data_IF_409138157546
#
_entry.id   IF_409138157546
#
_cell.length_a   1.000
_cell.length_b   1.000
_cell.length_c   1.000
_cell.angle_alpha   90.00
_cell.angle_beta   90.00
_cell.angle_gamma   90.00
#
_symmetry.space_group_name_H-M   'P 1'
#
loop_
_entity.id
_entity.type
_entity.pdbx_description
1 polymer ?
#
# COMPACT_ATOMS: atom_id res chain seq x y z
N UNK A 1 -26.97 -11.34 -11.67
CA UNK A 1 -26.01 -10.64 -11.06
C UNK A 1 -26.34 -10.81 -9.68
N UNK A 2 -27.35 -11.30 -8.79
CA UNK A 2 -27.80 -11.28 -7.21
C UNK A 2 -26.88 -12.52 -6.75
N UNK A 3 -27.30 -13.88 -7.42
CA UNK A 3 -25.82 -14.60 -7.17
C UNK A 3 -24.32 -14.40 -6.83
N UNK A 4 -24.31 -13.75 -8.03
CA UNK A 4 -22.61 -13.64 -8.34
C UNK A 4 -22.04 -12.80 -7.08
N UNK A 5 -22.83 -11.93 -6.37
CA UNK A 5 -21.96 -11.16 -5.20
C UNK A 5 -21.47 -11.74 -4.14
N UNK A 6 -22.30 -13.11 -4.07
CA UNK A 6 -22.29 -14.05 -3.01
C UNK A 6 -21.32 -14.72 -3.29
N UNK A 7 -20.55 -14.74 -4.47
CA UNK A 7 -19.62 -16.34 -4.61
C UNK A 7 -18.40 -15.45 -4.49
N UNK A 8 -17.09 -16.05 -4.16
CA UNK A 8 -15.94 -15.25 -4.65
C UNK A 8 -15.53 -15.42 -6.18
N UNK A 9 -15.42 -13.65 -6.18
CA UNK A 9 -15.43 -13.33 -7.56
C UNK A 9 -13.85 -13.38 -7.84
N UNK A 10 -13.23 -14.12 -9.11
CA UNK A 10 -11.96 -14.45 -9.63
C UNK A 10 -11.80 -12.78 -10.50
N UNK A 11 -10.73 -11.97 -9.82
CA UNK A 11 -10.89 -10.80 -10.32
C UNK A 11 -9.35 -10.80 -11.50
N UNK A 12 -9.30 -10.10 -12.84
CA UNK A 12 -8.50 -9.99 -13.60
C UNK A 12 -7.02 -9.46 -13.22
N UNK A 13 -5.64 -9.32 -13.99
CA UNK A 13 -4.66 -8.58 -13.03
C UNK A 13 -4.68 -7.32 -13.69
N UNK A 14 -4.74 -6.41 -12.38
CA UNK A 14 -4.60 -4.72 -12.72
C UNK A 14 -3.94 -4.36 -12.56
N UNK A 15 -2.92 -4.35 -13.27
CA UNK A 15 -1.20 -4.13 -13.57
C UNK A 15 -1.12 -2.72 -13.34
N UNK A 16 -0.50 -1.80 -12.93
CA UNK A 16 -0.35 -0.64 -12.57
C UNK A 16 1.30 0.25 -12.87
N UNK A 17 1.29 1.46 -13.42
CA UNK A 17 2.28 1.87 -13.83
C UNK A 17 3.06 2.84 -12.93
N UNK A 18 4.36 2.25 -12.54
CA UNK A 18 4.99 3.03 -11.68
C UNK A 18 6.06 3.45 -12.32
N UNK A 19 7.14 4.56 -11.35
CA UNK A 19 8.20 5.10 -11.64
C UNK A 19 9.40 4.52 -11.27
N UNK A 20 9.25 2.94 -10.81
CA UNK A 20 10.11 2.08 -10.49
C UNK A 20 9.84 0.47 -11.35
N UNK A 21 10.65 -0.51 -11.24
CA UNK A 21 10.51 -1.69 -11.92
C UNK A 21 10.38 -2.73 -10.94
N UNK A 22 9.52 -3.36 -11.34
CA UNK A 22 9.33 -5.03 -10.77
C UNK A 22 8.37 -5.61 -11.22
N UNK A 23 7.56 -6.87 -10.42
CA UNK A 23 6.42 -7.43 -10.83
C UNK A 23 6.95 -8.65 -11.24
N UNK A 24 8.23 -9.17 -11.43
CA UNK A 24 8.48 -10.84 -11.68
C UNK A 24 7.90 -11.60 -10.84
N UNK A 25 8.16 -11.13 -9.24
CA UNK A 25 6.91 -12.45 -8.58
C UNK A 25 5.81 -12.13 -8.88
N UNK A 26 4.84 -11.12 -8.74
CA UNK A 26 3.43 -10.80 -9.00
C UNK A 26 3.00 -12.00 -10.25
N UNK A 27 3.94 -11.69 -11.33
CA UNK A 27 4.10 -13.37 -12.16
C UNK A 27 4.49 -14.20 -12.11
N UNK A 28 4.88 -14.73 -11.04
CA UNK A 28 5.06 -16.00 -10.35
C UNK A 28 4.19 -16.12 -9.05
N UNK A 29 3.37 -15.42 -8.77
CA UNK A 29 2.46 -15.59 -8.02
C UNK A 29 1.48 -16.04 -8.87
N UNK A 30 0.97 -15.27 -10.24
CA UNK A 30 -0.40 -15.55 -11.26
C UNK A 30 -0.02 -16.79 -12.18
N UNK A 31 1.33 -17.25 -12.09
CA UNK A 31 1.98 -18.42 -12.99
C UNK A 31 1.87 -17.90 -13.93
N UNK A 32 2.68 -17.03 -14.54
CA UNK A 32 2.80 -16.51 -15.79
C UNK A 32 4.24 -16.94 -16.14
N UNK A 33 4.03 -17.45 -17.34
CA UNK A 33 5.15 -18.34 -17.93
C UNK A 33 6.78 -17.85 -18.17
N UNK A 34 6.59 -16.25 -17.93
CA UNK A 34 7.74 -15.19 -18.72
C UNK A 34 7.54 -13.86 -16.94
N UNK A 35 8.13 -14.30 -15.70
CA UNK A 35 8.29 -13.48 -14.88
C UNK A 35 9.06 -12.51 -15.24
N UNK A 36 8.68 -11.09 -15.78
CA UNK A 36 9.88 -10.15 -15.58
C UNK A 36 9.45 -8.94 -15.18
N UNK A 37 10.64 -7.73 -14.48
CA UNK A 37 10.58 -6.88 -13.75
C UNK A 37 10.28 -5.44 -14.98
N UNK A 38 9.02 -5.08 -14.86
CA UNK A 38 9.01 -3.58 -15.85
C UNK A 38 8.49 -2.78 -14.93
N UNK A 39 7.66 -1.90 -15.38
CA UNK A 39 7.38 -0.45 -15.01
C UNK A 39 5.98 -0.80 -14.78
N UNK A 40 5.23 -2.07 -14.43
CA UNK A 40 4.08 -2.21 -13.85
C UNK A 40 4.36 -2.89 -12.85
N UNK A 41 4.90 -2.59 -11.63
CA UNK A 41 5.03 -3.49 -10.37
C UNK A 41 4.03 -3.67 -9.70
N UNK A 42 3.01 -3.09 -9.86
CA UNK A 42 1.57 -3.37 -8.89
C UNK A 42 0.55 -4.03 -9.31
N UNK A 43 -0.44 -4.72 -8.57
CA UNK A 43 -1.12 -5.23 -9.02
C UNK A 43 -2.27 -5.15 -7.86
N UNK A 44 -3.21 -3.73 -8.54
CA UNK A 44 -4.52 -3.61 -7.94
C UNK A 44 -5.67 -4.49 -7.43
N UNK A 45 -5.90 -5.12 -6.45
CA UNK A 45 -7.22 -6.40 -6.22
C UNK A 45 -8.48 -5.63 -6.05
N UNK A 46 -9.16 -5.68 -6.60
CA UNK A 46 -10.39 -5.11 -6.35
C UNK A 46 -10.72 -4.60 -6.43
N UNK A 47 -9.77 -3.54 -6.70
CA UNK A 47 -9.63 -1.78 -6.30
C UNK A 47 -10.99 -1.06 -7.45
N UNK A 48 -11.46 0.31 -6.78
CA UNK A 48 -12.43 0.83 -7.44
C UNK A 48 -11.82 2.45 -7.13
N UNK A 49 -10.22 2.29 -6.91
CA UNK A 49 -9.41 3.90 -6.94
C UNK A 49 -9.00 3.55 -8.05
N UNK A 50 -8.81 4.78 -8.71
CA UNK A 50 -8.07 5.53 -10.15
C UNK A 50 -6.90 5.79 -9.66
N UNK A 51 -5.77 4.86 -10.15
CA UNK A 51 -4.25 5.22 -10.59
C UNK A 51 -4.25 6.71 -10.77
N UNK A 52 -3.17 7.14 -10.28
CA UNK A 52 -2.12 9.09 -10.55
C UNK A 52 -1.58 8.96 -11.34
N UNK A 53 -0.70 8.54 -12.11
CA UNK A 53 0.56 8.83 -13.15
C UNK A 53 0.34 10.15 -13.93
N UNK A 54 1.53 10.28 -14.49
CA UNK A 54 1.53 11.25 -15.39
C UNK A 54 0.82 11.04 -16.79
N UNK A 55 0.30 11.89 -17.00
CA UNK A 55 -0.76 11.44 -18.81
C UNK A 55 -0.10 10.66 -19.93
N UNK A 56 1.30 11.09 -19.60
CA UNK A 56 1.97 9.67 -21.08
C UNK A 56 1.78 8.71 -20.67
N UNK A 57 1.84 8.15 -19.45
CA UNK A 57 1.73 6.89 -18.99
C UNK A 57 -0.03 6.25 -17.95
N UNK A 58 -0.85 7.41 -18.12
CA UNK A 58 -2.30 7.26 -18.01
C UNK A 58 -3.26 6.68 -19.15
N UNK A 59 -4.01 5.46 -18.85
CA UNK A 59 -4.48 5.19 -19.17
C UNK A 59 -6.49 5.18 -18.71
N UNK A 60 -7.10 5.36 -19.92
CA UNK A 60 -9.00 4.88 -19.43
C UNK A 60 -8.91 4.11 -18.37
N UNK A 61 -9.64 4.35 -17.10
CA UNK A 61 -9.55 3.17 -16.19
C UNK A 61 -8.65 2.65 -15.25
N UNK A 62 -7.05 3.44 -15.68
CA UNK A 62 -5.97 2.60 -14.71
C UNK A 62 -6.50 2.56 -13.54
N UNK A 63 -5.98 1.47 -12.52
CA UNK A 63 -5.84 1.36 -11.20
C UNK A 63 -7.78 0.65 -10.77
N UNK A 64 -8.70 0.30 -11.52
CA UNK A 64 -9.93 -0.06 -11.45
C UNK A 64 -9.74 -1.17 -11.77
N UNK A 65 -10.30 -2.37 -11.26
CA UNK A 65 -10.06 -3.51 -11.23
C UNK A 65 -11.79 -4.05 -11.84
N UNK A 66 -11.52 -4.85 -12.46
CA UNK A 66 -12.40 -5.67 -13.62
C UNK A 66 -12.47 -7.14 -12.89
N UNK A 67 -14.19 -7.75 -13.11
CA UNK A 67 -14.38 -8.97 -13.32
C UNK A 67 -15.31 -9.47 -14.07
N UNK A 68 -14.83 -10.74 -14.47
CA UNK A 68 -15.62 -11.71 -15.70
C UNK A 68 -16.05 -12.73 -15.23
N UNK A 69 -18.05 -12.15 -15.52
CA UNK A 69 -19.22 -12.92 -15.37
C UNK A 69 -19.62 -13.37 -16.40
N UNK A 70 -19.87 -15.09 -16.57
CA UNK A 70 -19.90 -15.33 -18.13
C UNK A 70 -18.95 -14.58 -19.18
N UNK A 71 -20.09 -14.11 -20.16
CA UNK A 71 -19.07 -13.24 -21.12
C UNK A 71 -18.81 -11.71 -21.08
N UNK A 72 -19.21 -11.50 -19.82
CA UNK A 72 -19.51 -9.94 -19.39
C UNK A 72 -18.21 -9.55 -18.43
N UNK A 73 -17.78 -8.45 -18.96
CA UNK A 73 -16.64 -7.97 -18.08
C UNK A 73 -17.43 -6.64 -17.29
N UNK A 74 -16.79 -6.55 -15.83
CA UNK A 74 -17.47 -5.50 -14.81
C UNK A 74 -16.64 -4.95 -14.18
N UNK A 75 -16.80 -3.72 -14.57
CA UNK A 75 -15.44 -2.51 -13.63
C UNK A 75 -16.25 -2.62 -12.11
N UNK A 76 -15.26 -2.85 -10.92
CA UNK A 76 -15.64 -2.84 -9.85
C UNK A 76 -16.32 -1.59 -9.18
N UNK A 77 -16.28 -0.50 -9.64
CA UNK A 77 -16.00 1.22 -9.26
C UNK A 77 -17.51 1.08 -9.65
N UNK A 78 -18.06 0.49 -10.85
CA UNK A 78 -19.66 0.73 -11.38
C UNK A 78 -19.86 -0.26 -10.74
N UNK A 79 -19.66 -1.22 -10.39
CA UNK A 79 -20.76 -2.54 -9.44
C UNK A 79 -20.83 -1.73 -8.16
N UNK A 80 -20.13 -1.17 -7.42
CA UNK A 80 -19.94 -0.58 -6.36
C UNK A 80 -20.86 0.94 -6.29
N UNK A 81 -21.02 1.43 -7.16
CA UNK A 81 -21.84 3.03 -7.83
C UNK A 81 -23.61 1.88 -7.90
N UNK A 82 -23.76 1.04 -8.58
CA UNK A 82 -25.25 0.60 -8.73
C UNK A 82 -25.35 -0.11 -7.73
N UNK A 83 -24.37 -0.83 -6.70
CA UNK A 83 -24.87 -2.06 -5.50
C UNK A 83 -24.14 -1.64 -4.11
N UNK A 84 -23.64 -0.03 -3.36
CA UNK A 84 -23.03 -0.02 -2.51
C UNK A 84 -22.57 -1.16 -1.25
N UNK A 85 -23.93 -1.26 -1.21
CA UNK A 85 -24.06 -2.43 0.11
C UNK A 85 -23.47 -4.14 -0.29
N UNK A 86 -24.14 -4.37 -1.29
CA UNK A 86 -23.57 -5.32 -1.49
C UNK A 86 -22.03 -5.91 -1.82
N UNK A 87 -21.44 -4.53 -2.66
CA UNK A 87 -20.22 -5.01 -2.85
C UNK A 87 -18.96 -4.09 -1.95
N UNK A 88 -19.30 -3.27 -0.85
CA UNK A 88 -18.72 -2.57 0.59
C UNK A 88 -19.15 -2.81 1.75
N UNK A 89 -20.58 -3.70 2.07
CA UNK A 89 -21.01 -3.96 2.69
C UNK A 89 -21.56 -2.77 3.26
N UNK A 90 -23.28 -2.77 4.02
CA UNK A 90 -23.81 -1.37 5.16
C UNK A 90 -23.44 -0.76 5.66
N UNK A 91 -22.42 -1.37 5.96
CA UNK A 91 -21.72 -0.81 7.64
C UNK A 91 -20.92 0.34 7.05
N UNK A 92 -19.74 0.05 6.08
CA UNK A 92 -19.13 0.70 5.03
C UNK A 92 -19.79 1.83 4.48
N UNK A 93 -20.80 1.63 3.67
CA UNK A 93 -21.63 2.38 3.47
C UNK A 93 -21.92 3.67 3.84
N UNK A 94 -22.70 3.07 4.92
CA UNK A 94 -23.42 4.46 6.04
C UNK A 94 -22.61 4.50 6.89
N UNK A 95 -21.43 4.46 6.63
CA UNK A 95 -19.81 5.31 7.72
C UNK A 95 -19.45 6.02 6.97
N UNK A 96 -18.74 5.79 5.54
CA UNK A 96 -18.26 6.05 4.53
C UNK A 96 -19.05 6.74 3.27
N UNK A 97 -19.67 6.55 2.52
CA UNK A 97 -20.25 6.84 1.48
C UNK A 97 -20.08 5.75 0.34
N UNK A 98 -20.48 5.55 -0.41
CA UNK A 98 -19.39 5.19 -1.77
C UNK A 98 -18.22 4.78 -2.31
N UNK A 99 -17.73 3.74 -1.34
CA UNK A 99 -16.15 3.52 -1.17
C UNK A 99 -16.32 2.02 -0.90
N UNK A 100 -15.12 1.62 -1.12
CA UNK A 100 -14.22 0.42 -0.53
C UNK A 100 -13.97 0.37 0.77
N UNK A 101 -13.65 1.95 0.93
CA UNK A 101 -12.66 1.92 2.37
C UNK A 101 -11.33 1.78 2.37
N UNK A 102 -11.15 0.79 1.16
CA UNK A 102 -9.99 0.01 1.16
C UNK A 102 -9.16 -0.10 -0.23
N UNK A 103 -7.65 -0.11 -0.30
CA UNK A 103 -7.11 -0.61 -1.32
C UNK A 103 -6.63 -0.89 -0.76
N UNK A 104 -6.08 -2.65 -1.74
CA UNK A 104 -5.28 -3.90 -1.86
C UNK A 104 -4.30 -3.87 -2.77
N UNK A 105 -2.91 -4.06 -2.65
CA UNK A 105 -2.17 -4.44 -3.32
C UNK A 105 -1.15 -5.17 -3.87
N UNK A 106 -0.79 -6.22 -4.83
CA UNK A 106 0.31 -6.69 -4.77
C UNK A 106 1.97 -5.71 -5.13
N UNK A 107 2.68 -5.32 -4.06
CA UNK A 107 3.78 -4.80 -4.87
C UNK A 107 4.99 -5.63 -4.83
N UNK A 108 5.89 -5.87 -5.80
CA UNK A 108 6.69 -6.27 -6.19
C UNK A 108 8.02 -5.09 -6.48
N UNK A 109 8.93 -4.87 -5.30
CA UNK A 109 10.01 -3.49 -5.37
C UNK A 109 11.33 -4.68 -6.29
N UNK A 110 10.99 -4.46 -7.57
CA UNK A 110 12.38 -4.66 -8.10
C UNK A 110 13.52 -4.03 -8.54
N UNK A 111 13.33 -2.57 -8.46
CA UNK A 111 14.27 -1.39 -7.96
C UNK A 111 13.60 -0.99 -6.59
N UNK A 112 14.27 0.00 -5.85
CA UNK A 112 13.81 0.54 -4.31
C UNK A 112 12.72 1.48 -5.44
N UNK A 113 12.08 2.26 -4.58
CA UNK A 113 11.14 3.32 -4.47
C UNK A 113 11.98 4.11 -3.98
N UNK A 114 11.21 5.27 -4.51
CA UNK A 114 11.95 6.81 -4.37
C UNK A 114 11.43 7.34 -2.18
N UNK A 115 12.12 7.69 -1.89
CA UNK A 115 11.40 8.33 -0.46
C UNK A 115 10.00 8.98 -0.39
N UNK A 116 9.13 8.69 0.00
CA UNK A 116 8.21 9.48 -0.16
C UNK A 116 7.25 9.59 0.60
N UNK A 117 5.84 10.23 0.99
CA UNK A 117 5.44 10.28 2.34
C UNK A 117 3.42 10.22 1.81
N UNK A 118 3.10 10.21 2.80
CA UNK A 118 1.17 10.23 2.67
C UNK A 118 0.54 11.13 3.69
N UNK A 119 -0.15 12.06 3.03
CA UNK A 119 -0.96 12.55 4.01
C UNK A 119 -2.55 12.26 5.36
N UNK A 120 -2.32 12.61 6.60
CA UNK A 120 -3.14 12.52 7.23
C UNK A 120 -4.69 12.48 6.29
N UNK A 121 -6.05 12.16 6.81
CA UNK A 121 -7.01 12.34 6.56
C UNK A 121 -7.32 13.97 6.90
N UNK A 122 -6.91 14.41 7.51
CA UNK A 122 -6.96 15.98 8.24
C UNK A 122 -5.94 16.88 6.78
N UNK A 123 -5.04 16.53 6.50
CA UNK A 123 -4.53 16.90 5.58
C UNK A 123 -4.82 16.51 4.33
N UNK A 124 -5.62 15.43 4.57
CA UNK A 124 -6.11 15.43 2.91
C UNK A 124 -7.23 15.65 2.41
N UNK A 125 -8.22 16.03 3.53
CA UNK A 125 -9.26 16.79 3.16
C UNK A 125 -9.17 18.23 3.26
N UNK A 126 -7.97 18.87 3.54
CA UNK A 126 -7.57 20.57 3.28
C UNK A 126 -7.09 20.82 1.76
N UNK A 127 -6.21 19.98 1.51
CA UNK A 127 -5.29 19.81 0.53
C UNK A 127 -5.64 19.71 -1.09
N UNK A 128 -7.12 18.11 -0.55
CA UNK A 128 -7.46 17.47 -1.62
C UNK A 128 -8.70 17.10 -1.61
N UNK A 129 -9.17 17.92 -0.81
CA UNK A 129 -10.63 17.81 -0.46
C UNK A 129 -11.28 16.57 -0.51
N UNK A 130 -10.41 15.10 0.32
CA UNK A 130 -10.47 13.73 0.26
C UNK A 130 -10.99 13.44 1.59
N UNK A 131 -12.15 13.04 2.22
CA UNK A 131 -12.51 12.34 3.34
C UNK A 131 -11.64 11.35 3.92
N UNK A 132 -9.76 10.70 2.82
CA UNK A 132 -9.08 9.53 3.47
C UNK A 132 -7.95 10.50 2.67
N UNK A 133 -7.26 9.84 3.84
CA UNK A 133 -5.69 9.94 3.81
C UNK A 133 -4.66 9.11 2.69
N UNK A 134 -3.82 8.67 3.48
CA UNK A 134 -2.96 7.58 2.76
C UNK A 134 -2.43 6.73 4.11
N UNK A 135 -3.08 6.08 4.96
CA UNK A 135 -2.28 4.70 5.78
C UNK A 135 -2.15 3.82 5.18
N UNK A 136 -0.92 2.94 5.71
CA UNK A 136 -0.69 2.05 5.01
C UNK A 136 0.15 0.53 5.35
N UNK A 137 -0.08 -0.46 4.83
CA UNK A 137 0.50 -1.56 5.78
C UNK A 137 0.83 -2.66 5.06
N UNK A 138 1.80 -3.11 5.26
CA UNK A 138 2.43 -4.56 4.58
C UNK A 138 3.01 -5.32 4.81
N UNK A 139 2.39 -6.78 4.25
CA UNK A 139 2.72 -7.70 4.64
C UNK A 139 3.63 -8.54 3.86
N UNK A 140 5.02 -8.73 3.69
CA UNK A 140 6.37 -9.28 3.39
C UNK A 140 5.72 -10.34 2.78
N UNK A 141 5.59 -10.52 1.90
CA UNK A 141 5.37 -11.85 1.33
C UNK A 141 5.97 -13.08 0.83
N UNK A 142 7.22 -12.32 0.56
CA UNK A 142 8.68 -13.00 0.12
C UNK A 142 9.78 -11.83 -0.45
N UNK A 143 10.94 -12.16 -0.17
CA UNK A 143 11.67 -11.31 -0.81
C UNK A 143 12.98 -12.12 -1.95
N UNK A 144 13.61 -11.25 -2.34
CA UNK A 144 14.45 -11.81 -3.53
C UNK A 144 15.80 -10.65 -3.52
N UNK A 145 17.27 -11.61 -3.47
CA UNK A 145 17.98 -10.61 -4.15
C UNK A 145 18.31 -10.11 -4.62
N UNK A 146 18.47 -8.91 -5.41
CA UNK A 146 18.63 -8.03 -6.44
C UNK A 146 20.55 -8.08 -6.52
N UNK A 147 20.95 -7.96 -7.85
CA UNK A 147 22.17 -7.86 -8.08
C UNK A 147 22.55 -6.51 -8.23
N UNK A 148 23.32 -6.08 -7.38
CA UNK A 148 24.33 -4.58 -6.67
C UNK A 148 23.04 -4.04 -6.04
N UNK A 149 22.43 -4.20 -5.27
CA UNK A 149 21.53 -4.22 -4.44
C UNK A 149 21.43 -4.22 -2.91
N UNK A 150 21.57 -3.56 -2.09
CA UNK A 150 21.73 -4.32 -0.70
C UNK A 150 20.77 -5.79 -0.46
N UNK A 151 20.31 -6.27 0.74
CA UNK A 151 19.67 -6.66 1.49
C UNK A 151 18.00 -6.44 1.23
N UNK A 152 17.40 -6.79 1.22
CA UNK A 152 15.94 -6.68 1.12
C UNK A 152 15.50 -6.11 2.41
N UNK A 153 15.41 -4.50 1.93
CA UNK A 153 14.76 -3.53 3.63
C UNK A 153 14.06 -2.64 2.99
N UNK A 154 13.40 -1.54 4.24
CA UNK A 154 12.74 -0.44 4.46
C UNK A 154 13.39 0.53 5.29
N UNK A 155 12.63 1.53 4.58
CA UNK A 155 13.29 2.76 5.49
C UNK A 155 12.23 3.32 6.00
N UNK A 156 12.19 4.14 7.31
CA UNK A 156 10.85 4.15 7.90
C UNK A 156 11.01 5.53 9.10
N UNK A 157 10.56 6.82 8.68
CA UNK A 157 10.94 7.97 9.32
C UNK A 157 12.48 7.93 9.75
N UNK A 158 12.69 9.29 10.62
CA UNK A 158 14.27 9.98 11.01
C UNK A 158 14.44 9.01 11.91
N UNK A 159 15.87 8.86 12.53
CA UNK A 159 16.35 8.39 13.30
C UNK A 159 16.80 9.14 14.58
N UNK A 160 16.80 10.70 14.27
CA UNK A 160 16.90 12.35 15.04
C UNK A 160 15.65 13.16 14.63
N UNK A 161 15.40 13.80 15.03
CA UNK A 161 14.77 15.08 14.54
C UNK A 161 15.26 15.69 13.84
N UNK A 162 14.57 16.47 12.56
CA UNK A 162 15.29 17.28 11.59
C UNK A 162 14.40 18.64 11.54
N UNK A 163 15.16 19.66 11.44
CA UNK A 163 14.51 20.46 11.26
C UNK A 163 14.05 20.57 10.11
N UNK A 164 12.55 21.81 10.55
CA UNK A 164 11.85 22.07 9.12
C UNK A 164 13.16 22.86 7.80
N UNK A 165 13.85 23.39 8.30
CA UNK A 165 15.05 24.33 7.42
C UNK A 165 16.10 22.95 6.67
N UNK A 166 16.19 22.13 7.69
CA UNK A 166 17.42 21.28 7.01
C UNK A 166 16.32 19.92 6.14
N UNK A 167 15.02 19.83 6.54
CA UNK A 167 14.37 19.09 5.81
C UNK A 167 14.48 19.57 4.07
N UNK A 168 13.47 20.62 4.38
CA UNK A 168 13.38 21.58 3.13
C UNK A 168 14.15 21.63 2.36
N UNK A 169 15.75 21.66 2.93
CA UNK A 169 16.86 21.61 1.80
C UNK A 169 16.90 20.46 1.75
N UNK A 170 17.45 19.18 1.64
CA UNK A 170 17.31 18.11 1.36
C UNK A 170 16.51 17.77 0.34
N UNK A 171 15.12 18.08 0.44
CA UNK A 171 14.11 18.16 -0.45
C UNK A 171 14.35 18.65 -1.63
N UNK A 172 14.83 20.16 -1.51
CA UNK A 172 14.71 21.29 -2.88
C UNK A 172 15.94 21.08 -3.21
N UNK A 173 17.13 20.62 -2.98
CA UNK A 173 18.48 20.42 -3.39
C UNK A 173 18.95 18.68 -3.83
N UNK A 174 17.82 18.20 -3.59
CA UNK A 174 17.95 16.36 -3.79
C UNK A 174 18.80 16.03 -3.24
N UNK A 175 19.48 16.03 -2.09
CA UNK A 175 20.35 15.61 -1.51
C UNK A 175 19.57 14.51 -0.68
N UNK A 176 19.31 13.20 -1.95
CA UNK A 176 18.60 12.18 -1.44
C UNK A 176 19.44 11.45 -0.80
N UNK A 177 21.07 11.10 -0.24
CA UNK A 177 22.11 10.64 0.31
C UNK A 177 21.78 10.87 1.70
N UNK A 178 21.49 12.41 1.85
CA UNK A 178 21.79 13.04 3.47
C UNK A 178 20.24 12.28 3.53
N UNK A 179 18.93 12.67 2.99
CA UNK A 179 17.75 12.60 3.45
C UNK A 179 17.46 11.01 3.61
N UNK A 180 18.05 10.18 3.21
CA UNK A 180 17.70 8.59 3.22
C UNK A 180 18.60 8.33 4.51
N UNK A 181 19.92 8.63 3.99
CA UNK A 181 20.90 8.66 5.70
C UNK A 181 20.27 9.10 6.79
N UNK A 182 19.48 9.70 7.49
CA UNK A 182 18.73 10.36 8.15
C UNK A 182 17.48 9.17 8.66
N UNK A 183 17.31 8.26 8.00
CA UNK A 183 16.16 7.69 7.66
C UNK A 183 16.85 6.08 9.06
N UNK A 184 15.49 5.70 9.69
CA UNK A 184 15.89 4.45 10.01
C UNK A 184 15.65 3.29 9.44
N UNK A 185 16.63 2.49 9.03
CA UNK A 185 17.07 1.25 8.23
C UNK A 185 16.61 -0.19 8.53
N UNK A 186 15.56 -1.27 8.03
CA UNK A 186 15.18 -2.09 8.51
C UNK A 186 15.52 -2.92 7.49
N UNK A 187 15.43 -4.16 7.89
CA UNK A 187 15.90 -5.42 6.98
C UNK A 187 14.80 -6.15 7.20
N UNK A 188 14.17 -6.14 6.15
CA UNK A 188 12.80 -7.69 6.05
C UNK A 188 12.98 -8.91 5.02
N UNK A 189 12.17 -10.00 6.14
CA UNK A 189 12.26 -11.18 5.58
C UNK A 189 10.40 -11.10 5.05
N UNK A 190 9.74 -12.33 4.53
CA UNK A 190 9.12 -13.16 4.35
C UNK A 190 8.28 -13.65 5.74
N UNK A 191 6.95 -12.99 5.68
CA UNK A 191 6.58 -12.79 7.16
C UNK A 191 6.20 -12.02 8.02
N UNK A 192 7.50 -10.81 7.77
CA UNK A 192 6.79 -9.54 8.45
C UNK A 192 6.19 -8.90 7.95
N UNK A 193 6.15 -7.83 9.18
CA UNK A 193 4.46 -6.65 8.67
C UNK A 193 5.14 -5.45 9.00
N UNK A 194 4.88 -4.66 8.56
CA UNK A 194 4.95 -2.94 8.32
C UNK A 194 4.40 -1.97 8.75
N UNK A 195 3.44 -1.15 9.40
CA UNK A 195 2.48 -0.24 9.58
C UNK A 195 3.30 1.38 9.28
N UNK A 196 2.88 1.82 8.26
CA UNK A 196 3.12 2.95 7.66
C UNK A 196 2.10 4.10 8.06
N UNK A 197 2.32 4.49 9.27
CA UNK A 197 1.01 5.76 9.73
C UNK A 197 1.45 7.20 8.74
N UNK A 198 0.38 7.91 8.47
CA UNK A 198 0.36 9.35 7.56
C UNK A 198 1.25 9.76 7.65
N UNK A 199 2.17 10.68 7.33
CA UNK A 199 3.11 11.93 7.85
C UNK A 199 4.73 11.01 7.32
N UNK A 200 4.84 9.67 8.04
CA UNK A 200 6.05 9.18 7.74
C UNK A 200 6.48 8.77 6.94
N UNK A 201 7.38 9.77 6.35
CA UNK A 201 8.65 8.95 5.16
C UNK A 201 9.09 7.44 5.46
N UNK A 202 8.96 7.11 4.14
CA UNK A 202 9.04 5.64 3.71
C UNK A 202 9.48 5.38 2.51
N UNK A 203 10.38 3.86 2.30
CA UNK A 203 10.84 3.52 1.16
C UNK A 203 10.50 2.27 0.97
N UNK A 204 10.89 1.07 -0.13
CA UNK A 204 10.72 -0.16 -0.11
C UNK A 204 12.02 0.05 -0.70
N UNK A 205 12.73 -1.35 -0.54
CA UNK A 205 14.25 -1.43 -0.94
C UNK A 205 13.75 -2.61 -2.36
N UNK A 206 14.71 -2.60 -3.17
CA UNK A 206 14.64 -3.72 -3.90
C UNK A 206 14.87 -5.04 -3.30
N UNK A 207 14.09 -5.87 -3.78
CA UNK A 207 13.49 -7.10 -3.69
C UNK A 207 12.53 -7.45 -2.61
N UNK A 208 11.99 -6.53 -2.30
CA UNK A 208 10.69 -7.04 -1.64
C UNK A 208 9.66 -7.31 -1.86
N UNK A 209 8.76 -8.30 -2.32
CA UNK A 209 7.69 -8.60 -2.14
C UNK A 209 6.27 -8.30 -1.48
N UNK A 210 5.34 -7.57 -1.25
CA UNK A 210 4.64 -7.45 -0.37
C UNK A 210 3.24 -7.21 -0.58
N UNK A 211 1.91 -7.84 -0.02
CA UNK A 211 0.65 -7.29 0.15
C UNK A 211 0.58 -5.90 1.10
N UNK A 212 0.12 -5.09 0.19
CA UNK A 212 0.07 -3.94 0.80
C UNK A 212 -2.24 -3.66 1.19
N UNK A 213 -2.06 -3.28 2.39
CA UNK A 213 -3.56 -2.40 2.30
C UNK A 213 -3.61 -1.29 2.82
N UNK A 214 -4.46 -0.42 2.46
CA UNK A 214 -4.29 1.19 2.54
C UNK A 214 -5.63 2.28 2.46
N UNK A 215 -5.74 2.74 3.06
CA UNK A 215 -6.66 4.11 2.48
C UNK A 215 -6.74 4.11 1.13
N UNK A 216 -8.23 4.36 0.79
CA UNK A 216 -8.74 3.95 -0.88
C UNK A 216 -8.12 5.34 -1.88
N UNK A 217 -6.90 6.00 -1.80
CA UNK A 217 -6.03 6.89 -2.05
C UNK A 217 -5.19 6.74 -3.15
N UNK A 218 -4.43 7.42 -3.96
CA UNK A 218 -2.90 7.17 -4.33
C UNK A 218 -2.01 8.61 -4.29
N UNK A 219 -2.66 8.80 -3.34
CA UNK A 219 -1.84 10.20 -2.93
C UNK A 219 -0.18 9.89 -2.52
N UNK A 220 0.78 10.68 -3.26
CA UNK A 220 2.20 10.18 -2.85
C UNK A 220 2.98 11.80 -2.97
N UNK A 221 3.38 12.00 -2.15
CA UNK A 221 4.57 12.96 -1.95
C UNK A 221 5.68 12.63 -2.11
N UNK A 222 6.26 12.45 -3.46
CA UNK A 222 7.89 12.15 -3.62
C UNK A 222 8.94 13.18 -3.08
N UNK A 223 9.49 12.84 -1.66
CA UNK A 223 10.45 13.88 -0.91
C UNK A 223 11.98 13.49 -2.53
N UNK A 224 11.90 12.29 -2.75
CA UNK A 224 13.34 11.92 -3.57
C UNK A 224 12.56 11.56 -5.07
N UNK A 225 12.99 12.49 -6.02
CA UNK A 225 12.06 12.28 -7.60
C UNK A 225 13.46 12.32 -8.12
N UNK A 226 14.83 13.06 -8.02
CA UNK A 226 16.29 13.11 -8.97
C UNK A 226 16.49 11.47 -8.76
N UNK A 227 16.69 11.12 -10.20
CA UNK A 227 16.83 9.80 -10.48
C UNK A 227 16.33 9.00 -10.71
N UNK A 228 14.70 9.47 -11.10
CA UNK A 228 13.75 8.67 -11.35
C UNK A 228 13.03 9.63 -12.58
N UNK A 229 12.03 9.19 -13.17
CA UNK A 229 11.44 9.91 -14.64
C UNK A 229 10.03 10.21 -13.35
N UNK A 230 10.25 11.85 -12.56
CA UNK A 230 9.19 12.28 -11.97
C UNK A 230 9.60 13.81 -11.95
N UNK A 231 8.79 14.20 -12.50
CA UNK A 231 8.81 15.78 -12.66
C UNK A 231 8.57 16.33 -11.21
N UNK A 232 9.18 17.08 -11.13
CA UNK A 232 9.61 17.71 -10.08
C UNK A 232 7.81 18.54 -9.49
N UNK A 233 6.94 18.89 -10.36
CA UNK A 233 5.84 19.40 -10.17
C UNK A 233 4.73 17.92 -9.44
N UNK A 234 4.81 17.20 -10.07
CA UNK A 234 4.36 15.64 -9.87
C UNK A 234 5.11 15.72 -8.50
N UNK A 235 5.84 15.39 -7.96
CA UNK A 235 6.54 15.18 -6.61
C UNK A 235 5.86 16.24 -5.44
N UNK A 236 5.35 17.02 -5.89
CA UNK A 236 4.53 17.62 -4.64
C UNK A 236 3.02 17.78 -5.01
N UNK A 237 2.48 16.99 -6.21
CA UNK A 237 1.27 16.47 -6.74
C UNK A 237 0.37 17.88 -6.83
N UNK A 238 1.08 19.00 -7.57
CA UNK A 238 1.11 20.45 -7.61
C UNK A 238 0.66 21.09 -6.99
N UNK A 239 0.92 20.76 -5.87
CA UNK A 239 0.52 21.88 -4.81
C UNK A 239 2.00 22.75 -4.18
N UNK A 240 3.21 22.79 -4.31
CA UNK A 240 4.43 22.94 -3.93
C UNK A 240 4.75 22.98 -2.62
N UNK A 241 6.07 23.12 -2.33
CA UNK A 241 6.56 22.71 -0.74
C UNK A 241 6.57 23.14 0.37
N UNK A 242 5.98 24.57 -0.17
CA UNK A 242 5.43 24.97 1.24
C UNK A 242 4.00 24.55 1.99
N UNK A 243 3.36 23.74 1.08
CA UNK A 243 2.31 22.74 1.31
C UNK A 243 2.54 21.68 2.21
N UNK A 244 3.40 20.82 1.19
CA UNK A 244 3.79 19.61 1.37
C UNK A 244 4.66 19.33 2.83
N UNK A 245 5.67 20.28 2.67
CA UNK A 245 6.19 19.70 3.72
C UNK A 245 5.75 19.57 5.48
N UNK A 246 4.22 20.36 5.50
CA UNK A 246 3.59 19.84 6.50
C UNK A 246 2.78 18.89 6.49
N UNK A 247 3.43 18.19 5.29
CA UNK A 247 2.48 16.42 5.16
C UNK A 247 3.92 15.51 6.45
N UNK A 248 5.13 16.11 6.02
CA UNK A 248 5.99 15.34 6.85
C UNK A 248 5.89 15.57 7.95
N UNK A 249 6.09 14.33 8.75
CA UNK A 249 6.88 14.19 10.45
C UNK A 249 8.29 14.06 10.29
N UNK A 250 8.71 14.83 10.91
CA UNK A 250 10.19 15.66 10.84
C UNK A 250 10.93 14.71 12.32
N UNK A 251 10.06 14.80 13.11
CA UNK A 251 10.12 13.81 14.18
C UNK A 251 10.99 12.39 14.15
N UNK A 252 11.78 12.33 15.21
CA UNK A 252 12.39 11.12 15.22
C UNK A 252 11.43 10.43 15.32
N UNK A 253 11.56 8.65 15.19
CA UNK A 253 10.74 7.30 15.76
C UNK A 253 11.88 6.88 16.34
N UNK A 254 11.30 6.71 17.61
CA UNK A 254 11.78 6.10 18.86
C UNK A 254 12.03 4.74 18.50
N UNK A 255 13.28 3.47 19.16
CA UNK A 255 13.33 2.46 18.63
C UNK A 255 12.11 1.43 19.38
N UNK A 256 11.28 2.01 20.26
CA UNK A 256 10.13 1.61 20.80
C UNK A 256 8.93 2.11 19.48
N UNK A 257 9.15 2.86 19.30
CA UNK A 257 7.96 3.42 17.98
C UNK A 257 7.63 2.58 16.66
N UNK A 258 9.17 2.46 16.40
CA UNK A 258 9.90 1.34 15.66
C UNK A 258 9.82 0.22 15.29
N UNK A 259 9.82 -0.52 16.60
CA UNK A 259 9.08 -2.17 17.10
C UNK A 259 7.97 -2.23 16.67
N UNK A 260 6.92 -1.08 17.17
CA UNK A 260 5.56 -1.44 17.23
C UNK A 260 4.90 -1.30 15.64
N UNK A 261 5.72 -0.36 15.03
CA UNK A 261 5.91 0.25 13.49
C UNK A 261 6.22 -1.45 12.45
N UNK A 262 7.27 -2.28 13.15
CA UNK A 262 7.84 -3.48 12.46
C UNK A 262 7.59 -4.28 13.22
N UNK A 263 7.26 -5.55 13.06
CA UNK A 263 7.11 -6.43 13.73
C UNK A 263 6.75 -8.02 13.23
N UNK A 264 5.84 -8.79 13.74
CA UNK A 264 5.41 -10.41 13.56
C UNK A 264 3.79 -10.32 13.49
N UNK A 265 2.97 -10.88 12.69
CA UNK A 265 1.51 -11.19 12.63
C UNK A 265 1.50 -11.76 14.31
N UNK A 266 0.90 -11.36 14.72
CA UNK A 266 0.55 -11.87 16.35
C UNK A 266 -0.63 -12.38 16.65
N UNK A 267 -0.49 -13.76 17.18
CA UNK A 267 -1.42 -14.76 17.32
C UNK A 267 -2.52 -14.60 18.21
N UNK A 268 -3.82 -14.54 17.74
CA UNK A 268 -4.87 -13.77 18.63
C UNK A 268 -6.25 -14.95 18.55
N UNK A 269 -6.20 -16.04 18.04
CA UNK A 269 -7.56 -17.08 17.91
C UNK A 269 -6.46 -18.44 17.72
N UNK A 270 -7.00 -19.66 18.14
CA UNK A 270 -6.23 -21.15 17.71
C UNK A 270 -7.09 -22.28 17.98
N UNK A 271 -7.85 -22.86 17.14
CA UNK A 271 -8.25 -24.03 18.28
C UNK A 271 -7.58 -25.69 17.74
N UNK A 272 -6.76 -26.22 18.07
CA UNK A 272 -5.77 -27.32 17.97
C UNK A 272 -6.52 -28.65 17.23
N UNK A 273 -8.12 -29.03 17.56
CA UNK A 273 -8.57 -29.98 17.57
C UNK A 273 -9.05 -29.74 16.00
N UNK A 274 -9.80 -28.16 15.44
CA UNK A 274 -10.02 -28.53 14.14
C UNK A 274 -9.24 -27.74 13.87
N UNK A 275 -7.64 -27.51 14.19
CA UNK A 275 -6.48 -27.23 12.90
C UNK A 275 -6.26 -26.00 12.44
N UNK A 276 -6.48 -24.97 13.43
CA UNK A 276 -6.21 -23.47 12.19
C UNK A 276 -5.97 -22.79 13.48
N UNK A 277 -5.33 -21.81 12.90
CA UNK A 277 -4.72 -20.51 13.74
C UNK A 277 -5.04 -19.43 13.14
N UNK A 278 -5.69 -18.64 13.90
CA UNK A 278 -5.85 -16.70 13.48
C UNK A 278 -4.56 -15.88 13.96
N UNK A 279 -4.03 -15.03 13.26
CA UNK A 279 -2.80 -14.18 13.53
C UNK A 279 -3.11 -12.66 13.04
N UNK A 280 -3.28 -11.76 13.77
CA UNK A 280 -3.67 -9.97 13.38
C UNK A 280 -2.51 -10.14 13.22
N UNK A 281 -2.49 -8.96 11.84
CA UNK A 281 -1.23 -8.91 11.04
C UNK A 281 -0.48 -7.63 11.59
N UNK A 282 -1.35 -6.48 11.75
CA UNK A 282 -0.33 -5.23 11.64
C UNK A 282 -0.86 -4.65 13.19
N UNK A 283 -1.79 -5.28 14.33
CA UNK A 283 -1.74 -4.85 15.71
C UNK A 283 -2.40 -3.97 15.60
N UNK A 284 -3.17 -3.31 17.01
CA UNK A 284 -4.18 -2.05 17.27
C UNK A 284 -3.71 -0.58 16.46
N UNK A 285 -2.14 -0.83 16.32
CA UNK A 285 -2.07 0.96 15.14
C UNK A 285 -3.20 1.09 14.12
N UNK A 286 -3.14 0.18 13.26
CA UNK A 286 -3.85 -0.11 12.22
C UNK A 286 -5.31 0.34 12.33
N UNK A 287 -6.18 -0.16 13.54
CA UNK A 287 -7.30 -0.27 13.80
C UNK A 287 -8.49 0.85 13.10
N UNK A 288 -7.80 2.30 13.28
CA UNK A 288 -8.25 3.18 13.03
C UNK A 288 -9.15 3.48 11.49
N UNK A 289 -8.14 2.66 10.85
CA UNK A 289 -8.17 2.80 9.09
C UNK A 289 -8.41 1.00 8.62
N UNK A 290 -8.28 -0.08 9.00
CA UNK A 290 -8.63 -1.11 8.49
C UNK A 290 -7.46 -2.12 9.53
N UNK A 291 -8.32 -3.60 9.41
CA UNK A 291 -7.54 -4.59 10.03
C UNK A 291 -7.51 -5.91 9.25
N UNK A 292 -6.39 -6.90 8.99
CA UNK A 292 -6.30 -7.91 7.93
C UNK A 292 -5.77 -9.18 8.94
N UNK A 293 -6.32 -10.24 8.78
CA UNK A 293 -6.08 -11.07 10.04
C UNK A 293 -5.27 -12.27 9.15
N UNK A 294 -4.50 -13.34 9.48
CA UNK A 294 -3.96 -14.02 8.36
C UNK A 294 -4.43 -15.57 9.56
N UNK A 295 -5.38 -16.70 8.30
CA UNK A 295 -5.42 -17.69 8.87
C UNK A 295 -5.00 -18.89 8.41
N UNK A 296 -4.60 -19.87 9.12
CA UNK A 296 -3.84 -20.73 8.59
C UNK A 296 -4.39 -22.01 8.86
N UNK A 297 -5.22 -22.86 8.37
CA UNK A 297 -5.57 -24.28 8.10
C UNK A 297 -5.35 -25.44 8.03
N UNK A 298 -5.23 -26.51 9.33
CA UNK A 298 -4.43 -27.66 8.48
C UNK A 298 -5.88 -28.37 7.95
N UNK A 299 -6.05 -28.73 6.91
CA UNK A 299 -7.67 -29.47 6.76
C UNK A 299 -8.29 -28.44 6.14
N UNK A 300 -9.87 -28.60 6.89
CA UNK A 300 -10.88 -28.07 6.27
C UNK A 300 -11.35 -27.37 7.61
N UNK A 301 -12.03 -26.28 7.66
CA UNK A 301 -12.55 -25.38 8.61
C UNK A 301 -14.01 -24.91 8.33
N UNK A 302 -15.15 -24.94 8.84
CA UNK A 302 -16.07 -24.26 9.09
C UNK A 302 -15.68 -22.60 9.36
N UNK A 303 -15.43 -21.69 8.87
CA UNK A 303 -15.02 -20.51 9.93
C UNK A 303 -16.31 -19.70 9.84
N UNK A 304 -16.50 -19.69 11.62
CA UNK A 304 -17.30 -18.55 11.72
C UNK A 304 -17.19 -16.78 11.20
N UNK A 305 -17.37 -16.58 9.85
CA UNK A 305 -17.53 -15.37 10.22
C UNK A 305 -18.45 -14.84 10.73
N UNK A 306 -18.39 -13.42 11.90
CA UNK A 306 -18.80 -12.78 11.79
C UNK A 306 -19.03 -11.35 11.33
N UNK A 307 -19.56 -11.19 10.03
CA UNK A 307 -19.12 -10.60 8.98
C UNK A 307 -19.34 -9.05 9.35
N UNK A 308 -18.18 -8.23 10.21
CA UNK A 308 -17.78 -6.76 10.84
C UNK A 308 -16.66 -6.35 9.96
N UNK A 309 -16.83 -5.58 8.83
CA UNK A 309 -15.63 -4.89 8.57
C UNK A 309 -16.10 -3.65 8.54
#
# INVERSE_FOLDING_TARGET
MDELLHLPLRLAPNRVYRFFKGGALIDRFRGLPRPEDTTFPEDWVGSATPAINPPEHTYEGEGLSTVRVGDRDYVIADLLQERPADVAGASIVERYGVTTALLVKLLDAGSRLPVHVHPTRDLARRIFDSQFGKAEAWYIAATRQIEGAPSPRVWLGFRDDVSPEQLRTWIEQQDTQALRGAMNEVEVQAGDAVFVRPGLLHATGAGVFLVEAQEPTDFSIMAEYEGYPIDPAIAHMHKGWDTMLDVIDSAAVTRDELADLCGRPRRVASNDTEGWTEDDIWGPQSDPYFKAFRLSVNGSVAWPHAGVY
#
